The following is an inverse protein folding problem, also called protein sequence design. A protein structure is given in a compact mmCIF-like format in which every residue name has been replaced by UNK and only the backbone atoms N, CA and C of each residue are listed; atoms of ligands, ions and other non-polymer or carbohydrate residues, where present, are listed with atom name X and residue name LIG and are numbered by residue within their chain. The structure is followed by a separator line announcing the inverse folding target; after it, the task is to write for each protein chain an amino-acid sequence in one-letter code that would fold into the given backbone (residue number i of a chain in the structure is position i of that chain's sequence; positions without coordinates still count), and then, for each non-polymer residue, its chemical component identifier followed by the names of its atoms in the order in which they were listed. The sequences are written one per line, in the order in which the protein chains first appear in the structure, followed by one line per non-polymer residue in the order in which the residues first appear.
data_IF_911562887417
#
_entry.id   IF_911562887417
#
_cell.length_a   1.000
_cell.length_b   1.000
_cell.length_c   1.000
_cell.angle_alpha   90.00
_cell.angle_beta   90.00
_cell.angle_gamma   90.00
#
_symmetry.space_group_name_H-M   'P 1'
#
loop_
_entity.id
_entity.type
_entity.pdbx_description
1 polymer ?
#
# COMPACT_ATOMS: atom_id res chain seq x y z
N UNK A 1 -1.13 6.48 15.23
CA UNK A 1 -0.52 6.59 16.82
C UNK A 1 -1.33 6.21 18.04
N UNK A 2 -2.21 6.55 18.23
CA UNK A 2 -2.58 6.68 19.48
C UNK A 2 -3.18 4.38 19.78
N UNK A 3 -3.77 4.27 18.97
CA UNK A 3 -3.64 2.84 19.59
C UNK A 3 -2.62 2.18 19.69
N UNK A 4 -1.19 2.07 19.28
CA UNK A 4 0.08 1.79 18.80
C UNK A 4 0.43 2.39 20.36
N UNK A 5 0.60 3.50 20.86
CA UNK A 5 0.76 3.92 22.12
C UNK A 5 0.29 3.08 23.59
N UNK A 6 -1.12 2.85 23.24
CA UNK A 6 -1.94 2.01 24.38
C UNK A 6 -1.58 0.79 24.51
N UNK A 7 -1.51 0.33 23.22
CA UNK A 7 -0.77 -0.99 23.14
C UNK A 7 0.78 -2.05 23.60
N UNK A 8 1.48 -0.63 23.05
CA UNK A 8 3.25 -1.09 24.18
C UNK A 8 2.83 -0.55 25.42
N UNK A 9 1.86 0.63 25.83
CA UNK A 9 1.76 0.71 27.17
C UNK A 9 1.22 -0.61 27.63
N UNK A 10 -0.01 -1.51 27.15
CA UNK A 10 -0.18 -2.61 28.32
C UNK A 10 1.30 -3.59 27.84
N UNK A 11 2.15 -3.59 27.35
CA UNK A 11 3.38 -4.75 27.20
C UNK A 11 2.93 -4.98 25.89
N UNK A 12 2.77 -4.53 24.44
CA UNK A 12 3.12 -4.90 23.22
C UNK A 12 4.43 -4.64 23.03
N UNK A 13 5.30 -5.49 22.81
CA UNK A 13 6.79 -5.59 22.28
C UNK A 13 7.08 -5.68 20.74
N UNK A 14 5.63 -5.99 20.35
CA UNK A 14 6.09 -6.66 18.71
C UNK A 14 4.55 -5.80 18.02
N UNK A 15 4.17 -5.20 17.19
CA UNK A 15 3.52 -4.48 16.82
C UNK A 15 3.41 -5.00 15.20
N UNK A 16 2.09 -5.88 14.52
CA UNK A 16 1.70 -5.83 12.92
C UNK A 16 1.07 -5.08 12.77
N UNK A 17 1.24 -4.69 10.92
CA UNK A 17 0.34 -3.56 10.31
C UNK A 17 0.55 -4.28 8.87
N UNK A 18 -0.81 -4.48 8.10
CA UNK A 18 -1.10 -4.65 7.34
C UNK A 18 -1.75 -3.47 6.12
N UNK A 19 -1.49 -3.68 4.86
CA UNK A 19 -2.55 -2.51 3.85
C UNK A 19 -3.34 -3.25 3.66
N UNK A 20 -4.02 -3.95 3.99
CA UNK A 20 -5.39 -4.12 3.61
C UNK A 20 -6.57 -2.96 4.15
N UNK A 21 -7.50 -2.63 3.26
CA UNK A 21 -8.61 -1.89 4.23
C UNK A 21 -9.50 -2.16 5.04
N UNK A 22 -9.90 -1.88 6.10
CA UNK A 22 -10.39 -2.53 8.01
C UNK A 22 -11.85 -2.92 6.83
N UNK A 23 -12.23 -1.96 5.87
CA UNK A 23 -13.71 -2.86 6.17
C UNK A 23 -13.98 -3.06 5.11
N UNK A 24 -13.05 -3.58 4.23
CA UNK A 24 -12.98 -4.68 2.83
C UNK A 24 -12.00 -5.95 3.16
N UNK A 25 -11.80 -6.20 4.57
CA UNK A 25 -10.83 -7.56 5.01
C UNK A 25 -11.09 -8.64 4.74
N UNK A 26 -10.32 -8.84 4.03
CA UNK A 26 -10.72 -10.77 3.71
C UNK A 26 -9.12 -11.25 3.91
N UNK A 27 -9.68 -12.52 4.24
CA UNK A 27 -8.95 -13.72 4.33
C UNK A 27 -7.90 -13.73 3.36
N UNK A 28 -6.47 -13.71 3.94
CA UNK A 28 -5.09 -13.38 2.66
C UNK A 28 -5.26 -14.27 1.68
N UNK A 29 -5.87 -15.39 1.73
CA UNK A 29 -6.15 -16.65 0.74
C UNK A 29 -7.09 -16.22 -0.08
N UNK A 30 -7.72 -15.18 -0.06
CA UNK A 30 -9.21 -14.80 -1.07
C UNK A 30 -8.33 -13.75 -2.03
N UNK A 31 -9.19 -14.11 -3.32
CA UNK A 31 -8.90 -13.05 -4.16
C UNK A 31 -10.21 -11.84 -4.08
N UNK A 32 -9.78 -10.85 -4.50
CA UNK A 32 -10.89 -9.31 -4.06
C UNK A 32 -10.03 -8.70 -3.54
N UNK A 33 -9.00 -8.58 -2.83
CA UNK A 33 -8.39 -7.90 -1.67
C UNK A 33 -8.41 -6.28 -1.77
N UNK A 34 -8.59 -5.40 -0.92
CA UNK A 34 -8.10 -4.28 -1.37
C UNK A 34 -7.33 -3.56 -0.50
N UNK A 35 -6.32 -3.07 -1.01
CA UNK A 35 -5.30 -2.23 -0.26
C UNK A 35 -5.80 -0.60 0.16
N UNK A 36 -4.92 -0.27 1.07
CA UNK A 36 -4.83 1.25 1.34
C UNK A 36 -4.32 1.99 0.44
N UNK A 37 -3.80 3.11 0.31
CA UNK A 37 -2.98 4.00 -0.62
C UNK A 37 -1.91 3.54 0.32
N UNK A 38 -0.52 3.31 -0.75
CA UNK A 38 0.82 3.03 -0.35
C UNK A 38 1.18 3.98 1.06
N UNK A 39 1.19 5.20 0.18
CA UNK A 39 1.75 6.42 1.18
C UNK A 39 0.94 6.61 2.69
N UNK A 40 -0.09 5.86 2.99
CA UNK A 40 -0.75 5.44 4.14
C UNK A 40 -0.55 4.62 4.76
N UNK A 41 0.31 3.29 4.18
CA UNK A 41 0.57 1.82 5.01
C UNK A 41 1.72 2.42 5.18
N UNK A 42 2.72 3.13 5.04
CA UNK A 42 3.99 3.83 5.45
C UNK A 42 3.75 4.98 6.47
N UNK A 43 2.67 5.65 6.11
CA UNK A 43 2.15 6.63 7.62
C UNK A 43 2.22 5.41 8.74
N UNK A 44 1.45 4.85 8.61
CA UNK A 44 0.75 3.35 9.88
C UNK A 44 1.86 3.40 10.18
N UNK A 45 3.59 3.08 9.23
CA UNK A 45 4.05 2.05 9.91
C UNK A 45 5.28 3.14 10.94
N UNK A 46 5.55 4.51 9.95
CA UNK A 46 5.97 5.42 10.83
C UNK A 46 5.37 5.96 12.28
N UNK A 47 4.06 6.01 12.31
CA UNK A 47 3.38 6.15 13.66
C UNK A 47 3.30 5.15 14.61
N UNK A 48 3.56 4.11 14.10
CA UNK A 48 4.00 2.97 15.28
C UNK A 48 5.43 3.30 15.58
N UNK A 49 6.54 3.08 14.78
CA UNK A 49 7.58 3.63 14.96
C UNK A 49 8.07 4.65 16.12
N UNK A 50 7.26 6.06 16.19
CA UNK A 50 7.38 6.87 16.92
C UNK A 50 6.43 6.71 18.02
N UNK A 51 5.30 6.07 18.26
CA UNK A 51 4.93 5.42 19.42
C UNK A 51 5.86 5.07 20.51
N UNK A 52 6.56 3.57 19.77
CA UNK A 52 7.76 3.63 20.59
C UNK A 52 8.86 3.86 21.16
N UNK A 53 9.52 5.12 20.01
CA UNK A 53 10.54 5.91 20.59
C UNK A 53 9.93 6.72 21.86
N UNK A 54 9.01 7.41 21.67
CA UNK A 54 8.67 8.39 22.33
C UNK A 54 7.75 7.72 23.99
N UNK A 55 7.85 6.61 23.44
CA UNK A 55 7.82 5.23 25.06
C UNK A 55 9.12 5.21 25.33
N UNK A 56 10.26 5.67 24.95
CA UNK A 56 11.71 5.24 25.29
C UNK A 56 11.92 3.58 24.62
N UNK A 57 11.61 2.78 24.24
CA UNK A 57 11.15 1.55 23.68
C UNK A 57 12.15 1.77 22.64
N UNK A 58 13.58 1.34 22.39
CA UNK A 58 14.74 1.54 21.35
C UNK A 58 14.20 -0.20 20.28
N UNK A 59 13.88 -0.71 21.25
CA UNK A 59 14.07 -2.26 20.36
C UNK A 59 12.81 -2.76 20.35
N UNK A 60 11.20 -2.07 20.03
CA UNK A 60 9.73 -2.36 19.62
C UNK A 60 10.02 -3.03 18.07
N UNK A 61 9.49 -4.16 17.84
CA UNK A 61 9.57 -4.95 16.60
C UNK A 61 8.26 -4.43 16.02
N UNK A 62 8.23 -3.96 14.96
CA UNK A 62 7.10 -3.55 13.84
C UNK A 62 7.49 -4.80 12.03
N UNK A 63 6.15 -5.31 12.49
CA UNK A 63 5.96 -6.68 11.09
C UNK A 63 5.02 -6.06 10.33
N UNK A 64 5.78 -5.37 9.11
CA UNK A 64 4.97 -4.63 8.04
C UNK A 64 4.61 -6.36 7.20
N UNK A 65 3.10 -6.22 7.07
CA UNK A 65 2.40 -7.26 6.10
C UNK A 65 2.15 -6.72 4.84
N UNK A 66 2.47 -7.33 3.96
CA UNK A 66 1.77 -6.93 2.16
C UNK A 66 0.83 -8.25 1.95
N UNK A 67 -0.17 -7.61 1.69
CA UNK A 67 -1.52 -8.27 0.99
C UNK A 67 -1.18 -8.38 -0.85
N UNK A 68 -0.10 -7.20 -1.23
CA UNK A 68 -0.42 -6.48 -2.37
C UNK A 68 -0.38 -7.81 -3.26
N UNK A 69 -0.14 -8.90 -3.22
CA UNK A 69 0.04 -10.37 -4.10
C UNK A 69 -1.46 -10.80 -4.69
N UNK A 70 -2.15 -11.23 -3.97
CA UNK A 70 -3.47 -11.33 -4.13
C UNK A 70 -4.63 -10.11 -3.90
N UNK A 71 -3.66 -8.69 -3.71
CA UNK A 71 -5.04 -7.68 -3.84
C UNK A 71 -4.94 -6.94 -5.41
N UNK A 72 -6.17 -7.12 -6.34
CA UNK A 72 -6.73 -6.32 -7.38
C UNK A 72 -7.10 -4.66 -7.53
N UNK A 73 -7.56 -4.39 -5.99
CA UNK A 73 -7.71 -3.25 -5.63
C UNK A 73 -7.34 -2.32 -5.11
N UNK A 74 -7.19 -0.61 -5.06
CA UNK A 74 -6.92 -0.04 -3.94
C UNK A 74 -8.05 1.05 -3.61
N UNK A 75 -8.18 1.35 -2.53
CA UNK A 75 -9.09 2.82 -2.16
C UNK A 75 -8.68 3.72 -2.84
N UNK A 76 -7.51 4.37 -2.75
CA UNK A 76 -7.37 5.73 -3.35
C UNK A 76 -6.25 5.79 -4.40
N UNK A 77 -5.76 6.74 -5.33
CA UNK A 77 -4.91 6.88 -5.61
C UNK A 77 -3.78 7.30 -5.22
N UNK A 78 -2.51 7.32 -5.28
CA UNK A 78 -1.58 8.19 -4.60
C UNK A 78 -1.46 9.54 -5.63
N UNK A 79 -0.80 10.96 -4.79
CA UNK A 79 -1.07 11.56 -5.84
C UNK A 79 0.63 11.99 -5.84
N UNK A 80 1.12 11.96 -7.30
CA UNK A 80 2.26 12.44 -7.39
C UNK A 80 2.55 13.72 -7.80
N UNK A 81 3.30 13.96 -7.08
CA UNK A 81 4.17 15.68 -6.92
C UNK A 81 5.11 16.08 -8.00
N UNK A 82 6.08 14.95 -8.53
CA UNK A 82 6.99 15.01 -9.77
C UNK A 82 7.01 13.32 -10.33
N UNK A 83 7.10 13.78 -11.85
CA UNK A 83 7.73 12.45 -12.18
C UNK A 83 9.07 11.60 -11.46
N UNK A 84 8.52 9.87 -11.58
CA UNK A 84 9.30 8.91 -10.19
C UNK A 84 9.24 9.38 -9.22
N UNK A 85 8.60 9.99 -8.39
CA UNK A 85 8.25 9.80 -7.06
C UNK A 85 7.57 8.31 -7.10
N UNK A 86 7.72 8.37 -5.08
CA UNK A 86 7.12 6.86 -5.59
C UNK A 86 5.57 6.87 -5.41
N UNK A 87 4.73 7.98 -5.69
CA UNK A 87 3.72 8.14 -6.03
C UNK A 87 3.49 7.59 -7.68
N UNK A 88 4.03 8.28 -8.36
CA UNK A 88 4.25 7.73 -9.57
C UNK A 88 4.82 6.78 -9.75
N UNK A 89 5.72 5.68 -9.33
CA UNK A 89 5.64 4.65 -9.19
C UNK A 89 4.99 3.96 -8.93
N UNK A 90 4.06 3.85 -7.85
CA UNK A 90 2.64 2.99 -7.24
C UNK A 90 1.53 3.01 -8.48
N UNK A 91 1.59 4.65 -9.36
CA UNK A 91 0.79 4.68 -10.40
C UNK A 91 0.83 3.77 -11.44
N UNK A 92 2.14 3.72 -11.68
CA UNK A 92 2.35 2.66 -12.74
C UNK A 92 1.61 1.04 -12.68
N UNK A 93 1.02 0.71 -11.49
CA UNK A 93 0.61 -0.27 -11.20
C UNK A 93 -0.97 -0.45 -11.40
N UNK A 94 -1.49 1.32 -11.63
CA UNK A 94 -3.22 1.28 -11.74
C UNK A 94 -3.57 0.91 -13.33
N UNK A 95 -4.55 0.35 -13.82
CA UNK A 95 -5.27 0.17 -14.96
C UNK A 95 -5.86 1.79 -15.09
N UNK A 96 -5.13 2.50 -16.60
CA UNK A 96 -6.05 3.67 -16.87
C UNK A 96 -5.86 3.90 -18.25
N UNK A 97 -7.00 4.97 -18.39
CA UNK A 97 -7.37 4.93 -19.51
C UNK A 97 -6.54 6.38 -20.24
N UNK A 98 -5.65 6.69 -21.39
CA UNK A 98 -5.40 7.76 -22.37
C UNK A 98 -6.06 8.97 -21.94
N UNK A 99 -5.80 10.34 -22.00
CA UNK A 99 -6.39 11.71 -21.79
C UNK A 99 -6.51 11.95 -23.54
N UNK A 100 -7.34 11.87 -24.18
CA UNK A 100 -7.52 12.65 -25.46
C UNK A 100 -7.56 13.78 -25.73
N UNK A 101 -8.63 14.57 -24.96
CA UNK A 101 -9.13 15.68 -24.46
C UNK A 101 -8.96 15.83 -23.10
N UNK A 102 -8.46 17.10 -22.86
CA UNK A 102 -8.20 17.27 -21.88
C UNK A 102 -9.97 17.99 -21.35
N UNK A 103 -10.63 18.81 -22.45
CA UNK A 103 -12.03 19.68 -22.18
C UNK A 103 -12.94 18.84 -21.95
N UNK A 104 -12.87 17.28 -22.48
CA UNK A 104 -13.55 16.07 -21.79
C UNK A 104 -13.92 15.66 -20.35
N UNK A 105 -12.86 16.23 -19.59
CA UNK A 105 -12.97 15.93 -18.16
C UNK A 105 -13.72 16.87 -17.11
N UNK A 106 -14.36 16.20 -16.56
CA UNK A 106 -15.56 16.70 -15.68
C UNK A 106 -14.54 17.13 -14.53
N UNK A 107 -15.62 18.02 -13.43
CA UNK A 107 -14.94 18.55 -12.34
C UNK A 107 -14.31 17.41 -11.01
N UNK A 108 -15.02 16.52 -11.46
CA UNK A 108 -14.82 15.21 -10.31
C UNK A 108 -13.90 14.20 -10.92
N UNK A 109 -13.44 14.77 -11.86
CA UNK A 109 -12.35 13.30 -12.58
C UNK A 109 -11.24 13.19 -11.99
N UNK A 110 -10.68 11.86 -11.74
CA UNK A 110 -9.18 11.99 -10.59
C UNK A 110 -8.26 11.48 -11.82
N UNK A 111 -7.14 12.34 -12.55
CA UNK A 111 -5.99 11.96 -13.03
C UNK A 111 -4.93 12.10 -11.95
N UNK A 112 -3.47 11.12 -12.66
CA UNK A 112 -2.73 10.81 -12.26
C UNK A 112 -1.94 10.70 -13.29
N UNK A 113 -0.35 11.34 -13.00
CA UNK A 113 0.85 10.87 -13.70
C UNK A 113 1.21 9.20 -13.71
N UNK A 114 1.62 8.84 -14.84
CA UNK A 114 1.88 7.27 -15.19
C UNK A 114 3.07 7.69 -16.15
N UNK A 115 4.71 7.54 -15.95
CA UNK A 115 5.46 7.71 -16.10
C UNK A 115 5.43 8.96 -17.32
N UNK A 116 5.33 10.45 -16.66
CA UNK A 116 5.21 11.45 -17.01
C UNK A 116 3.98 11.89 -18.01
N UNK A 117 3.13 11.10 -18.24
CA UNK A 117 1.68 11.56 -19.12
C UNK A 117 0.87 11.37 -18.03
N UNK A 118 -0.20 12.43 -18.09
CA UNK A 118 -1.24 12.59 -17.69
C UNK A 118 -2.68 11.23 -17.94
N UNK A 119 -2.97 10.50 -17.01
CA UNK A 119 -3.96 9.10 -17.72
C UNK A 119 -4.96 9.42 -16.28
N UNK A 120 -6.54 9.10 -17.24
CA UNK A 120 -7.40 8.74 -16.00
C UNK A 120 -7.16 7.31 -15.22
N UNK A 121 -7.30 7.19 -14.23
CA UNK A 121 -7.25 5.87 -13.63
C UNK A 121 -8.56 4.89 -13.78
N UNK A 122 -8.29 3.92 -13.94
CA UNK A 122 -9.88 2.91 -13.99
C UNK A 122 -10.90 3.08 -12.35
N UNK A 123 -11.80 3.89 -12.39
CA UNK A 123 -12.37 3.61 -11.36
C UNK A 123 -13.43 2.74 -11.54
N UNK A 124 -14.13 2.14 -10.55
CA UNK A 124 -15.17 1.15 -10.47
C UNK A 124 -16.14 1.58 -9.43
N UNK A 125 -17.80 1.17 -10.02
CA UNK A 125 -18.84 1.81 -9.47
C UNK A 125 -18.54 1.98 -8.38
N UNK A 126 -17.83 1.12 -7.44
CA UNK A 126 -18.06 1.38 -5.96
C UNK A 126 -16.62 1.88 -5.17
N UNK A 127 -16.26 3.05 -6.63
CA UNK A 127 -15.63 3.96 -5.99
C UNK A 127 -14.08 3.58 -5.70
N UNK A 128 -13.98 1.92 -5.91
CA UNK A 128 -12.27 1.89 -5.78
C UNK A 128 -11.71 1.84 -7.40
N UNK A 129 -10.21 1.40 -7.45
CA UNK A 129 -9.88 1.98 -8.33
C UNK A 129 -8.99 0.15 -8.71
N UNK A 130 -8.52 -0.08 -9.83
CA UNK A 130 -8.03 -1.13 -10.46
C UNK A 130 -6.72 -1.39 -10.38
N UNK A 131 -5.88 -2.12 -10.02
CA UNK A 131 -4.63 -2.61 -10.41
C UNK A 131 -4.51 -3.65 -11.96
N UNK A 132 -3.47 -2.81 -12.57
CA UNK A 132 -3.35 -3.94 -13.87
C UNK A 132 -3.31 -5.25 -13.15
N UNK A 133 -3.18 -6.29 -13.73
CA UNK A 133 -2.79 -7.64 -13.94
C UNK A 133 -1.47 -8.22 -14.35
N UNK A 134 -1.56 -8.76 -12.96
CA UNK A 134 0.21 -9.87 -12.77
C UNK A 134 1.49 -8.58 -12.52
N UNK A 135 0.71 -7.62 -11.66
CA UNK A 135 1.51 -6.90 -10.97
C UNK A 135 1.98 -6.67 -9.58
N UNK A 136 0.92 -8.10 -8.68
CA UNK A 136 0.98 -8.12 -7.44
C UNK A 136 2.43 -8.72 -7.15
N UNK A 137 3.15 -8.88 -7.92
CA UNK A 137 4.25 -9.26 -7.06
C UNK A 137 5.61 -8.05 -7.33
N UNK A 138 5.58 -7.20 -7.98
CA UNK A 138 6.48 -5.98 -8.24
C UNK A 138 6.00 -4.91 -6.82
N UNK A 139 4.21 -5.12 -6.89
CA UNK A 139 3.66 -4.24 -5.62
C UNK A 139 4.29 -4.69 -4.17
N UNK A 140 4.41 -6.18 -4.31
CA UNK A 140 5.02 -6.62 -2.95
C UNK A 140 6.05 -6.15 -2.64
N UNK A 141 7.21 -6.02 -4.13
CA UNK A 141 8.44 -6.03 -3.55
C UNK A 141 8.96 -4.43 -3.07
N UNK A 142 7.88 -3.88 -3.97
CA UNK A 142 7.98 -2.36 -3.48
C UNK A 142 7.41 -1.75 -2.30
N UNK A 143 6.58 -2.51 -1.78
CA UNK A 143 5.75 -2.62 -0.04
C UNK A 143 6.91 -2.77 0.50
N UNK A 144 7.48 -3.83 0.19
CA UNK A 144 8.83 -4.62 1.19
C UNK A 144 10.02 -3.39 1.56
N UNK A 145 10.20 -2.93 0.39
CA UNK A 145 11.36 -1.99 0.43
C UNK A 145 11.26 -1.00 0.84
N UNK A 146 10.02 -0.40 0.65
CA UNK A 146 9.68 1.19 1.24
C UNK A 146 9.21 1.05 2.55
N UNK A 147 8.76 -0.47 2.63
CA UNK A 147 8.07 -0.45 4.40
C UNK A 147 10.01 -0.29 5.51
N UNK A 148 10.90 -1.16 5.03
CA UNK A 148 12.22 -1.27 5.44
C UNK A 148 12.52 0.04 5.92
N UNK A 149 12.30 0.74 4.68
CA UNK A 149 12.79 2.75 4.78
C UNK A 149 12.17 3.09 5.64
N UNK A 150 10.80 2.99 5.50
CA UNK A 150 10.11 3.98 7.41
C UNK A 150 10.13 3.16 8.25
N UNK A 151 11.05 1.99 8.62
CA UNK A 151 10.99 1.63 10.26
C UNK A 151 10.50 0.45 10.54
N UNK A 152 9.91 -0.69 9.32
CA UNK A 152 9.59 -1.98 9.50
C UNK A 152 10.71 -2.46 10.15
N UNK A 153 10.72 -3.93 11.02
CA UNK A 153 12.23 -4.69 10.67
C UNK A 153 12.06 -6.05 10.76
N UNK A 154 10.92 -6.74 10.40
CA UNK A 154 10.23 -7.90 9.52
C UNK A 154 9.21 -7.85 8.49
N UNK A 155 9.31 -8.83 7.95
CA UNK A 155 8.53 -8.78 6.54
C UNK A 155 7.58 -9.62 6.72
N UNK A 156 5.98 -9.29 6.44
CA UNK A 156 5.11 -10.56 6.04
C UNK A 156 5.00 -10.64 4.85
N UNK A 157 4.67 -11.32 3.92
CA UNK A 157 4.60 -11.48 2.24
C UNK A 157 3.21 -12.75 2.62
N UNK A 158 1.83 -12.01 2.70
CA UNK A 158 0.82 -13.02 2.21
C UNK A 158 0.66 -13.69 0.90
N UNK A 159 0.56 -14.97 0.72
CA UNK A 159 0.78 -15.49 -0.20
C UNK A 159 -0.75 -16.64 -0.14
N UNK A 160 -1.11 -16.65 -1.21
CA UNK A 160 -2.36 -17.73 -1.37
C UNK A 160 -1.97 -19.13 -1.47
N UNK A 161 -0.85 -19.47 -1.97
CA UNK A 161 -0.24 -20.82 -2.07
C UNK A 161 1.50 -20.62 -1.75
N UNK A 162 2.19 -21.43 -0.95
CA UNK A 162 3.86 -21.26 -1.07
C UNK A 162 4.28 -21.26 -2.39
N UNK A 163 4.71 -20.08 -2.65
CA UNK A 163 5.53 -19.93 -4.08
C UNK A 163 7.11 -19.92 -3.72
N UNK A 164 8.17 -20.76 -3.44
CA UNK A 164 9.42 -21.16 -3.21
C UNK A 164 10.29 -20.05 -4.24
N UNK A 165 9.90 -19.81 -5.16
CA UNK A 165 10.94 -19.09 -5.95
C UNK A 165 10.70 -17.36 -6.16
N UNK A 166 9.70 -17.02 -5.55
CA UNK A 166 8.87 -15.37 -5.09
C UNK A 166 9.44 -15.46 -3.89
N UNK A 167 9.59 -15.94 -2.90
CA UNK A 167 10.10 -16.12 -1.03
C UNK A 167 11.66 -16.16 -1.55
N UNK A 168 12.52 -16.54 -2.40
CA UNK A 168 13.92 -16.35 -2.58
C UNK A 168 14.07 -15.44 -3.25
N UNK A 169 13.55 -14.35 -3.84
CA UNK A 169 14.02 -13.35 -4.50
C UNK A 169 13.56 -12.14 -3.77
#
# INVERSE_FOLDING_TARGET
YLLAKKMIQSGACAIQIENQVSDEKQCGHQDGKVTVPHEDFLSKINAVRYAFLELGIKNGIIVARTDSLGAGLTQKVPVSKETGDLADQYNSFLESNEINDLSELEDNDVTIHQGGKLVQPVRLPNGLYQFKKDTGFDRVVLDCITSLENGADLLWIETEKPNVEQIAE
#
